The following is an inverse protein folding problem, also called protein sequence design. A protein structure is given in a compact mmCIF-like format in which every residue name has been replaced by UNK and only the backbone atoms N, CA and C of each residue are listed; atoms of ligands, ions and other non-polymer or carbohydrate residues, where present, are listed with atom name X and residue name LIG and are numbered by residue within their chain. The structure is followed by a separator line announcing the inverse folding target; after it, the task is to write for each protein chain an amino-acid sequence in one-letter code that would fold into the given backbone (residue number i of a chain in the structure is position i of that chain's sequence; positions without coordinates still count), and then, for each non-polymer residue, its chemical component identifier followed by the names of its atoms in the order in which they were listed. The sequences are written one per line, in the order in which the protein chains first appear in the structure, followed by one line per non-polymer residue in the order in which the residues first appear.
data_IF_972330537855
#
_entry.id   IF_972330537855
#
_cell.length_a   1.000
_cell.length_b   1.000
_cell.length_c   1.000
_cell.angle_alpha   90.00
_cell.angle_beta   90.00
_cell.angle_gamma   90.00
#
_symmetry.space_group_name_H-M   'P 1'
#
loop_
_entity.id
_entity.type
_entity.pdbx_description
1 polymer ?
#
# COMPACT_ATOMS: atom_id res chain seq x y z
N UNK A 1 -4.61 6.78 -4.72
CA UNK A 1 -5.42 6.99 -2.99
C UNK A 1 -5.86 5.30 -2.50
N UNK A 2 -6.15 4.64 -4.09
CA UNK A 2 -6.79 3.36 -3.38
C UNK A 2 -6.20 2.42 -3.21
N UNK A 3 -4.39 2.55 -3.34
CA UNK A 3 -4.12 1.01 -3.15
C UNK A 3 -3.83 0.56 -1.55
N UNK A 4 -3.53 1.91 -0.68
CA UNK A 4 -3.64 1.46 0.60
C UNK A 4 -5.06 0.73 0.95
N UNK A 5 -5.94 1.69 0.54
CA UNK A 5 -7.52 0.77 0.88
C UNK A 5 -8.02 -0.42 0.75
N UNK A 6 -7.32 -0.45 -0.26
CA UNK A 6 -7.72 -2.50 -1.06
C UNK A 6 -6.91 -3.34 -0.70
N UNK A 7 -5.32 -2.80 -0.18
CA UNK A 7 -4.71 -3.52 0.53
C UNK A 7 -4.74 -4.05 2.21
N UNK A 8 -4.94 -2.67 2.73
CA UNK A 8 -5.39 -2.98 4.12
C UNK A 8 -7.30 -3.07 4.34
N UNK A 9 -7.81 -3.13 3.22
CA UNK A 9 -9.14 -3.18 3.99
C UNK A 9 -9.90 -2.01 4.92
N UNK A 10 -8.89 -1.11 4.32
CA UNK A 10 -9.43 0.15 5.55
C UNK A 10 -10.81 0.66 5.74
N UNK A 11 -11.33 0.66 6.69
CA UNK A 11 -12.52 1.32 6.36
C UNK A 11 -12.41 2.75 6.51
N UNK A 12 -13.73 3.52 6.18
CA UNK A 12 -13.38 5.28 5.49
C UNK A 12 -13.38 5.70 6.81
N UNK A 13 -13.29 5.61 8.48
CA UNK A 13 -13.15 6.08 9.26
C UNK A 13 -12.02 6.45 9.67
N UNK A 14 -11.05 5.26 9.05
CA UNK A 14 -9.55 5.46 9.14
C UNK A 14 -8.62 6.68 8.18
N UNK A 15 -9.57 6.41 6.86
CA UNK A 15 -9.03 7.85 5.91
C UNK A 15 -9.30 9.06 6.61
N UNK A 16 -10.47 9.06 7.27
CA UNK A 16 -10.67 10.49 8.43
C UNK A 16 -10.43 10.86 9.48
N UNK A 17 -9.19 9.76 10.27
CA UNK A 17 -8.88 9.66 11.87
C UNK A 17 -7.18 9.85 11.19
N UNK A 18 -6.64 9.90 10.32
CA UNK A 18 -5.24 10.27 10.27
C UNK A 18 -4.96 10.99 9.00
N UNK A 19 -3.95 11.61 9.27
CA UNK A 19 -3.16 12.50 8.26
C UNK A 19 -2.88 12.58 7.41
N UNK A 20 -2.81 13.97 6.22
CA UNK A 20 -2.31 13.19 4.98
C UNK A 20 -0.70 12.80 4.84
N UNK A 21 0.03 13.30 6.09
CA UNK A 21 1.59 12.89 6.28
C UNK A 21 1.82 11.17 6.74
N UNK A 22 0.50 10.50 7.09
CA UNK A 22 0.64 9.16 7.60
C UNK A 22 0.06 8.57 6.27
N UNK A 23 -0.59 8.94 5.94
CA UNK A 23 -1.42 8.74 4.42
C UNK A 23 -0.18 8.03 3.31
N UNK A 24 0.95 9.47 3.41
CA UNK A 24 1.90 9.22 2.47
C UNK A 24 2.72 7.93 2.78
N UNK A 25 3.25 8.04 4.19
CA UNK A 25 4.18 7.13 4.63
C UNK A 25 3.55 5.77 4.67
N UNK A 26 2.12 5.34 4.73
CA UNK A 26 1.29 3.97 3.98
C UNK A 26 1.10 3.50 3.03
N UNK A 27 1.22 4.52 2.07
CA UNK A 27 1.63 4.40 0.35
C UNK A 27 2.94 4.55 0.10
N UNK A 28 3.97 4.37 0.67
CA UNK A 28 4.92 3.71 0.34
C UNK A 28 5.31 2.62 1.05
N UNK A 29 4.84 1.87 2.19
CA UNK A 29 4.69 0.62 2.54
C UNK A 29 3.89 -0.36 1.66
N UNK A 30 2.56 -0.03 1.66
CA UNK A 30 1.77 -0.20 0.37
C UNK A 30 2.21 -0.77 -1.21
N UNK A 31 3.42 0.10 -1.43
CA UNK A 31 3.61 0.22 -2.63
C UNK A 31 4.79 -1.15 -2.98
N UNK A 32 5.67 -1.07 -1.83
CA UNK A 32 6.76 -2.29 -1.23
C UNK A 32 5.79 -3.58 -1.20
N UNK A 33 4.72 -2.97 -0.43
CA UNK A 33 3.99 -4.72 -0.19
C UNK A 33 3.45 -4.98 -1.72
N UNK A 34 2.74 -3.80 -2.93
CA UNK A 34 2.00 -4.51 -3.69
C UNK A 34 2.91 -5.48 -4.67
N UNK A 35 3.81 -4.45 -4.93
CA UNK A 35 5.14 -5.22 -5.40
C UNK A 35 5.59 -6.65 -5.37
N UNK A 36 5.02 -7.23 -6.04
CA UNK A 36 5.47 -8.53 -5.97
C UNK A 36 7.16 -8.88 -5.99
N UNK A 37 7.48 -9.34 -4.97
CA UNK A 37 9.46 -9.64 -5.37
C UNK A 37 9.47 -10.27 -6.64
N UNK A 38 9.95 -9.74 -7.39
CA UNK A 38 10.21 -9.93 -8.83
C UNK A 38 10.79 -11.80 -9.03
N UNK A 39 9.60 -12.15 -9.41
CA UNK A 39 9.79 -13.93 -9.82
C UNK A 39 11.50 -13.59 -10.55
N UNK A 40 12.03 -14.68 -9.44
CA UNK A 40 13.64 -14.69 -10.00
C UNK A 40 13.57 -15.23 -11.60
N UNK A 41 13.95 -14.14 -12.37
CA UNK A 41 13.58 -14.35 -14.09
C UNK A 41 14.50 -15.90 -14.20
N UNK A 42 13.61 -16.75 -14.12
CA UNK A 42 14.41 -18.10 -14.98
C UNK A 42 14.94 -17.46 -16.07
N UNK A 43 16.63 -18.04 -15.91
CA UNK A 43 17.28 -17.85 -17.32
C UNK A 43 16.87 -18.84 -18.03
N UNK A 44 16.45 -18.94 -19.23
CA UNK A 44 16.63 -19.75 -20.48
C UNK A 44 18.12 -19.44 -21.60
#
# INVERSE_FOLDING_TARGET
MADVAVIFHWPPAAMDAMSLSELMGWREQAARRSRPPDPPKKKR
#
